data_IF_276139787598
#
_entry.id   IF_276139787598
#
_cell.length_a   1.000
_cell.length_b   1.000
_cell.length_c   1.000
_cell.angle_alpha   90.00
_cell.angle_beta   90.00
_cell.angle_gamma   90.00
#
_symmetry.space_group_name_H-M   'P 1'
#
loop_
_entity.id
_entity.type
_entity.pdbx_description
1 polymer ?
#
# COMPACT_ATOMS: atom_id res chain seq x y z
N UNK A 1 -36.73 -33.69 27.83
CA UNK A 1 -36.00 -33.06 26.35
C UNK A 1 -35.59 -34.16 25.51
N UNK A 2 -35.77 -33.78 24.35
CA UNK A 2 -35.73 -35.00 22.98
C UNK A 2 -33.99 -35.16 22.53
N UNK A 3 -33.70 -35.93 22.45
CA UNK A 3 -32.19 -36.45 21.95
C UNK A 3 -31.80 -35.15 21.01
N UNK A 4 -32.70 -34.79 19.83
CA UNK A 4 -32.72 -33.67 19.16
C UNK A 4 -32.76 -32.55 18.88
N UNK A 5 -33.18 -31.90 20.46
CA UNK A 5 -32.91 -30.44 21.18
C UNK A 5 -32.20 -30.72 21.88
N UNK A 6 -31.08 -31.39 22.42
CA UNK A 6 -29.69 -31.60 22.92
C UNK A 6 -28.68 -31.39 21.58
N UNK A 7 -28.76 -32.62 20.38
CA UNK A 7 -28.17 -31.95 19.29
C UNK A 7 -28.26 -30.17 18.25
N UNK A 8 -29.14 -29.88 18.75
CA UNK A 8 -29.49 -28.69 17.83
C UNK A 8 -28.93 -27.69 18.86
N UNK A 9 -29.04 -27.79 20.25
CA UNK A 9 -28.12 -26.72 21.16
C UNK A 9 -26.63 -27.22 21.06
N UNK A 10 -26.06 -28.50 20.85
CA UNK A 10 -24.80 -28.27 20.90
C UNK A 10 -24.57 -27.97 19.83
N UNK A 11 -24.69 -27.71 18.21
CA UNK A 11 -24.71 -27.42 17.18
C UNK A 11 -24.60 -25.53 16.76
N UNK A 12 -25.80 -25.49 18.04
CA UNK A 12 -25.48 -23.93 18.01
C UNK A 12 -24.84 -23.23 18.87
N UNK A 13 -24.09 -23.81 19.88
CA UNK A 13 -23.25 -23.64 21.09
C UNK A 13 -22.11 -23.97 20.21
N UNK A 14 -21.61 -24.85 19.17
CA UNK A 14 -20.65 -24.94 18.18
C UNK A 14 -20.05 -23.92 17.39
N UNK A 15 -21.36 -23.46 16.65
CA UNK A 15 -21.76 -22.77 15.95
C UNK A 15 -21.49 -20.66 16.42
N UNK A 16 -22.06 -20.56 17.84
CA UNK A 16 -21.60 -19.30 18.45
C UNK A 16 -20.24 -19.52 18.77
N UNK A 17 -19.35 -20.51 19.46
CA UNK A 17 -17.85 -20.37 19.88
C UNK A 17 -16.90 -20.02 18.56
N UNK A 18 -17.25 -21.04 17.17
CA UNK A 18 -16.40 -20.69 15.74
C UNK A 18 -16.75 -19.07 15.42
N UNK A 19 -18.10 -18.64 15.21
CA UNK A 19 -18.59 -16.79 15.65
C UNK A 19 -17.79 -16.27 15.86
N UNK A 20 -17.32 -16.78 17.37
CA UNK A 20 -16.69 -15.75 18.33
C UNK A 20 -15.09 -15.90 18.35
N UNK A 21 -14.88 -16.78 17.52
CA UNK A 21 -13.46 -17.19 17.58
C UNK A 21 -12.84 -16.85 16.09
N UNK A 22 -13.74 -16.63 15.40
CA UNK A 22 -13.30 -15.97 14.10
C UNK A 22 -13.99 -14.43 13.99
N UNK A 23 -14.37 -14.07 14.85
CA UNK A 23 -14.65 -12.17 15.49
C UNK A 23 -13.09 -11.91 15.91
N UNK A 24 -13.17 -12.86 16.75
CA UNK A 24 -11.92 -12.47 17.61
C UNK A 24 -10.20 -12.47 16.89
N UNK A 25 -10.56 -13.25 15.57
CA UNK A 25 -9.22 -13.18 14.67
C UNK A 25 -9.38 -12.28 13.82
N UNK A 26 -10.34 -11.66 13.27
CA UNK A 26 -10.54 -10.73 12.66
C UNK A 26 -10.43 -9.61 13.39
N UNK A 27 -10.80 -9.40 14.61
CA UNK A 27 -10.23 -8.04 15.47
C UNK A 27 -8.60 -8.15 15.44
N UNK A 28 -7.58 -9.60 15.65
CA UNK A 28 -6.60 -9.53 15.91
C UNK A 28 -5.69 -8.86 14.76
N UNK A 29 -6.40 -9.28 13.59
CA UNK A 29 -5.43 -9.20 12.40
C UNK A 29 -5.58 -7.27 12.61
N UNK A 30 -6.83 -6.69 12.15
CA UNK A 30 -7.08 -5.88 12.36
C UNK A 30 -6.37 -4.83 13.08
N UNK A 31 -5.99 -5.25 14.50
CA UNK A 31 -5.20 -4.49 15.70
C UNK A 31 -3.49 -4.28 14.96
N UNK A 32 -3.35 -5.98 14.42
CA UNK A 32 -2.06 -6.09 13.87
C UNK A 32 -1.81 -4.92 12.39
N UNK A 33 -2.51 -4.88 11.76
CA UNK A 33 -2.31 -4.10 10.78
C UNK A 33 -2.49 -2.80 11.02
N UNK A 34 -3.46 -2.13 12.20
CA UNK A 34 -3.21 -0.81 12.15
C UNK A 34 -2.10 -0.67 13.13
N UNK A 35 -1.26 -1.12 13.67
CA UNK A 35 -0.11 -1.04 14.49
C UNK A 35 0.71 -1.22 13.74
N UNK A 36 0.75 -2.02 12.39
CA UNK A 36 2.12 -1.61 11.17
C UNK A 36 1.50 -0.01 10.88
N UNK A 37 0.40 -0.16 10.43
CA UNK A 37 0.64 1.55 9.38
C UNK A 37 0.72 2.67 10.33
N UNK A 38 0.55 2.50 11.41
CA UNK A 38 1.52 3.29 12.93
C UNK A 38 2.39 3.15 12.43
N UNK A 39 3.58 2.59 12.00
CA UNK A 39 4.93 1.93 12.46
C UNK A 39 5.32 2.39 11.11
N UNK A 40 4.69 2.22 9.89
CA UNK A 40 5.00 2.55 8.62
C UNK A 40 5.17 4.20 8.03
N UNK A 41 3.84 4.96 8.88
CA UNK A 41 3.44 5.72 8.51
C UNK A 41 4.96 7.06 8.62
N UNK A 42 5.81 7.18 9.86
CA UNK A 42 6.65 7.94 9.64
C UNK A 42 7.76 7.25 8.87
N UNK A 43 7.66 6.04 9.03
CA UNK A 43 8.77 5.14 8.10
C UNK A 43 9.10 6.39 6.61
N UNK A 44 7.97 5.91 6.13
CA UNK A 44 7.49 6.99 4.16
C UNK A 44 7.53 7.89 4.69
N UNK A 45 7.09 8.73 5.20
CA UNK A 45 7.10 10.26 5.20
C UNK A 45 8.76 10.93 5.10
N UNK A 46 9.46 9.80 6.41
CA UNK A 46 10.73 10.46 6.64
C UNK A 46 11.57 9.77 5.01
N UNK A 47 11.30 9.07 4.73
CA UNK A 47 11.87 8.75 3.15
C UNK A 47 11.67 9.68 2.17
N UNK A 48 10.54 9.89 2.12
CA UNK A 48 10.05 10.67 1.19
C UNK A 48 10.40 12.03 1.31
N UNK A 49 10.33 12.86 2.42
CA UNK A 49 11.69 13.96 3.06
C UNK A 49 12.66 13.68 2.55
N UNK A 50 13.75 12.63 2.63
CA UNK A 50 14.42 12.14 2.28
C UNK A 50 14.98 12.04 0.68
N UNK A 51 14.20 11.54 0.21
CA UNK A 51 14.11 11.65 -1.23
C UNK A 51 13.87 12.95 -2.00
N UNK A 52 12.89 13.79 -1.53
CA UNK A 52 12.64 15.16 -2.19
C UNK A 52 13.91 16.23 -1.92
N UNK A 53 14.27 16.18 -0.56
CA UNK A 53 15.90 16.93 -0.23
C UNK A 53 16.52 16.64 -0.37
N UNK A 54 17.01 16.32 -1.72
CA UNK A 54 18.41 16.39 -2.65
C UNK A 54 17.77 17.58 -3.53
N UNK A 55 17.27 17.72 -4.15
CA UNK A 55 16.14 18.79 -5.26
C UNK A 55 15.49 19.45 -5.02
N UNK A 56 15.46 21.13 -4.83
CA UNK A 56 14.26 22.04 -4.69
C UNK A 56 13.16 21.98 -5.41
N UNK A 57 13.10 21.27 -7.03
CA UNK A 57 11.99 21.46 -7.47
C UNK A 57 10.52 20.37 -7.47
N UNK A 58 11.48 19.17 -6.66
CA UNK A 58 10.85 18.34 -6.12
C UNK A 58 9.48 18.56 -5.18
N UNK A 59 8.14 18.17 -5.20
CA UNK A 59 7.23 18.24 -4.52
C UNK A 59 7.03 16.76 -3.50
N UNK A 60 7.01 16.45 -2.63
CA UNK A 60 6.23 15.95 -1.77
C UNK A 60 4.78 15.88 -1.47
N UNK A 61 3.91 14.91 -2.20
CA UNK A 61 2.10 15.01 -1.53
C UNK A 61 1.86 14.01 -1.06
N UNK A 62 1.18 14.18 0.48
CA UNK A 62 0.35 12.86 0.70
C UNK A 62 -0.71 12.10 0.04
N UNK A 63 -1.35 10.92 -0.41
CA UNK A 63 -2.23 10.67 -1.03
C UNK A 63 -3.90 11.38 -0.42
N UNK A 64 -4.72 11.66 -1.51
CA UNK A 64 -5.88 12.44 -0.83
C UNK A 64 -7.19 12.04 -0.30
N UNK A 65 -6.93 10.28 -0.75
CA UNK A 65 -8.01 9.40 -0.23
C UNK A 65 -7.39 8.40 1.34
N UNK A 66 -6.48 9.51 1.45
CA UNK A 66 -6.13 9.06 3.16
C UNK A 66 -5.17 7.65 3.32
N UNK A 67 -4.98 7.13 2.31
CA UNK A 67 -4.09 5.66 1.93
C UNK A 67 -2.85 6.11 2.62
N UNK A 68 -2.01 4.75 2.86
CA UNK A 68 -0.63 5.01 3.35
C UNK A 68 0.53 5.52 2.32
N UNK A 69 1.24 5.96 2.62
CA UNK A 69 2.00 6.47 1.16
C UNK A 69 2.17 7.73 0.85
N UNK A 70 2.80 8.35 -0.08
CA UNK A 70 3.23 9.59 -0.52
C UNK A 70 3.59 9.39 -2.26
N UNK A 71 3.22 10.80 -2.68
CA UNK A 71 3.90 11.06 -3.86
C UNK A 71 4.92 11.92 -4.36
N UNK A 72 5.48 11.83 -5.04
CA UNK A 72 6.95 12.93 -5.79
C UNK A 72 6.68 13.49 -6.97
N UNK A 73 6.56 14.37 -7.25
CA UNK A 73 6.28 15.22 -8.54
C UNK A 73 7.54 15.85 -9.02
N UNK A 74 7.62 15.79 -10.24
CA UNK A 74 8.49 16.97 -11.16
C UNK A 74 7.77 17.95 -11.71
N UNK A 75 8.17 19.28 -11.57
CA UNK A 75 7.43 20.34 -12.28
C UNK A 75 7.32 20.20 -13.66
N UNK A 76 8.72 19.68 -14.58
CA UNK A 76 8.92 19.41 -15.72
C UNK A 76 8.60 18.23 -16.30
N UNK A 77 7.92 17.03 -15.79
CA UNK A 77 7.62 16.10 -15.92
C UNK A 77 6.22 16.14 -17.24
N UNK A 78 6.60 15.71 -18.59
CA UNK A 78 5.81 16.32 -19.74
C UNK A 78 4.75 15.02 -19.65
N UNK A 79 4.63 13.91 -19.19
CA UNK A 79 3.84 12.30 -19.24
C UNK A 79 4.25 11.88 -17.70
N UNK A 80 3.69 11.27 -16.92
CA UNK A 80 4.09 10.27 -15.89
C UNK A 80 5.12 10.73 -14.97
N UNK A 81 4.43 11.88 -14.67
CA UNK A 81 5.71 12.81 -13.67
C UNK A 81 5.62 12.65 -12.34
N UNK A 82 5.20 11.87 -11.90
CA UNK A 82 5.14 11.13 -10.10
C UNK A 82 5.37 10.16 -10.26
N UNK A 83 6.44 10.17 -8.48
CA UNK A 83 6.54 9.13 -7.80
C UNK A 83 5.99 8.30 -7.03
N UNK A 84 4.84 8.01 -7.41
CA UNK A 84 3.93 7.62 -6.07
C UNK A 84 4.16 6.26 -5.68
N UNK A 85 3.95 6.31 -4.15
CA UNK A 85 4.55 4.55 -3.36
C UNK A 85 3.05 4.74 -2.65
N UNK A 86 2.30 3.45 -2.42
CA UNK A 86 1.47 3.06 -1.45
C UNK A 86 1.53 2.20 -1.09
N UNK A 87 1.04 2.40 0.06
CA UNK A 87 1.85 0.74 1.19
C UNK A 87 0.31 0.35 1.62
N UNK A 88 -0.07 -0.98 1.74
CA UNK A 88 -0.80 -1.90 2.27
C UNK A 88 -0.07 -2.68 3.30
N UNK A 89 -0.84 -2.73 4.88
CA UNK A 89 -0.76 -3.44 6.06
C UNK A 89 -1.28 -4.55 6.10
N UNK A 90 -1.66 -5.97 5.55
CA UNK A 90 -2.14 -7.23 5.86
C UNK A 90 -1.78 -8.05 6.14
N UNK A 91 -2.47 -9.03 7.14
CA UNK A 91 -1.54 -10.31 7.63
C UNK A 91 -0.02 -10.33 8.26
N UNK A 92 -0.11 -9.04 8.85
CA UNK A 92 1.39 -8.88 9.52
C UNK A 92 2.44 -8.13 8.60
N UNK A 93 2.31 -8.29 7.20
CA UNK A 93 3.18 -7.75 6.30
C UNK A 93 2.77 -6.86 6.03
N UNK A 94 4.31 -5.99 5.43
CA UNK A 94 3.94 -4.32 4.71
C UNK A 94 3.86 -4.97 2.70
N UNK A 95 3.36 -4.66 2.26
CA UNK A 95 3.17 -4.57 0.94
C UNK A 95 3.79 -2.85 0.37
N UNK A 96 4.65 -2.61 -0.35
CA UNK A 96 4.92 -1.43 -1.08
C UNK A 96 4.93 -1.73 -1.99
N UNK A 97 3.75 -0.44 -3.08
CA UNK A 97 3.67 -0.39 -4.59
C UNK A 97 3.86 0.49 -4.92
N UNK A 98 4.63 0.69 -6.15
CA UNK A 98 5.05 2.09 -6.98
C UNK A 98 4.37 2.23 -8.38
N UNK A 99 3.85 3.14 -8.51
CA UNK A 99 3.59 3.38 -9.80
C UNK A 99 4.02 5.43 -10.15
N UNK A 100 4.56 5.22 -11.28
CA UNK A 100 5.14 6.38 -12.59
C UNK A 100 3.90 7.63 -12.75
N UNK A 101 2.24 6.98 -12.27
CA UNK A 101 1.28 7.81 -12.64
C UNK A 101 0.77 7.09 -13.72
N UNK A 102 1.58 6.27 -14.64
CA UNK A 102 0.19 5.67 -15.78
C UNK A 102 -0.83 5.22 -15.40
N UNK A 103 -1.86 5.70 -16.01
CA UNK A 103 -3.65 4.56 -15.97
C UNK A 103 -4.13 4.25 -17.34
N UNK A 104 -4.74 3.21 -16.72
CA UNK A 104 -5.30 2.64 -18.20
C UNK A 104 -6.68 2.64 -17.75
N UNK A 105 -7.56 3.57 -18.96
CA UNK A 105 -9.15 2.99 -18.75
C UNK A 105 -9.42 1.33 -19.15
N UNK A 106 -9.73 1.04 -18.24
CA UNK A 106 -10.71 -0.70 -18.99
C UNK A 106 -11.97 -0.06 -18.70
N UNK A 107 -12.22 -0.61 -19.96
CA UNK A 107 -13.86 -0.82 -20.33
C UNK A 107 -14.24 -1.81 -20.07
N UNK A 108 -15.14 -1.85 -19.09
CA UNK A 108 -15.52 -3.26 -19.09
C UNK A 108 -17.62 -3.15 -18.68
N UNK A 109 -18.05 -4.18 -18.61
CA UNK A 109 -19.80 -4.33 -18.56
C UNK A 109 -20.11 -3.55 -17.30
N UNK A 110 -19.67 -3.33 -16.39
CA UNK A 110 -19.77 -3.08 -14.69
C UNK A 110 -19.25 -1.35 -14.68
N UNK A 111 -18.91 -0.38 -16.14
CA UNK A 111 -18.63 0.73 -16.34
C UNK A 111 -16.96 1.15 -16.36
N UNK A 112 -16.61 2.29 -16.51
CA UNK A 112 -15.80 2.48 -16.50
C UNK A 112 -14.57 2.40 -15.58
N UNK A 113 -13.32 1.50 -15.44
CA UNK A 113 -12.34 1.63 -14.39
C UNK A 113 -11.24 2.17 -14.48
N UNK A 114 -10.44 2.91 -13.76
CA UNK A 114 -9.27 3.07 -14.13
C UNK A 114 -7.99 2.04 -13.42
N UNK A 115 -7.20 1.79 -13.91
CA UNK A 115 -5.73 0.91 -13.08
C UNK A 115 -4.70 1.53 -13.21
N UNK A 116 -3.87 1.19 -12.87
CA UNK A 116 -2.41 1.98 -12.87
C UNK A 116 -1.65 0.87 -13.82
N UNK A 117 -1.57 0.93 -14.88
CA UNK A 117 -0.57 0.30 -15.99
C UNK A 117 0.79 -0.76 -15.38
N UNK A 118 1.29 0.88 -14.54
CA UNK A 118 2.64 0.43 -14.40
C UNK A 118 3.18 0.32 -13.16
N UNK A 119 2.17 -0.15 -12.16
CA UNK A 119 2.13 -0.18 -10.39
C UNK A 119 2.98 -1.76 -10.75
N UNK A 120 3.92 -1.50 -9.67
CA UNK A 120 5.05 -2.47 -9.38
C UNK A 120 5.55 -2.82 -8.31
N UNK A 121 5.25 -4.05 -7.33
CA UNK A 121 5.33 -4.29 -5.77
C UNK A 121 6.79 -4.38 -5.79
N UNK A 122 7.50 -3.76 -5.10
CA UNK A 122 8.71 -2.88 -4.80
C UNK A 122 9.40 -3.73 -3.46
N UNK A 123 8.78 -4.50 -2.27
CA UNK A 123 8.59 -4.90 -1.02
C UNK A 123 7.21 -5.72 -0.79
N UNK A 124 7.50 -6.63 0.07
CA UNK A 124 6.36 -7.54 0.58
C UNK A 124 7.26 -8.21 1.33
N UNK A 125 6.79 -8.11 2.76
CA UNK A 125 7.48 -8.68 4.08
C UNK A 125 7.42 -7.78 5.25
N UNK A 126 8.27 -8.58 6.32
CA UNK A 126 7.66 -7.48 7.79
C UNK A 126 8.40 -6.53 7.56
N UNK A 127 7.86 -5.32 8.76
CA UNK A 127 7.84 -3.89 8.87
C UNK A 127 9.42 -4.03 9.21
N UNK A 128 10.53 -4.08 8.14
CA UNK A 128 11.95 -3.56 7.94
C UNK A 128 12.82 -2.37 7.59
N UNK A 129 12.34 -1.51 8.13
CA UNK A 129 12.85 0.04 7.61
C UNK A 129 13.80 -0.02 6.82
N UNK A 130 15.29 -0.50 7.16
CA UNK A 130 16.29 -0.31 6.29
C UNK A 130 16.18 -1.11 4.78
N UNK A 131 14.77 -1.98 4.57
CA UNK A 131 14.97 -2.84 3.34
C UNK A 131 13.91 -2.22 2.92
N UNK A 132 12.92 -1.86 3.14
CA UNK A 132 12.15 -0.14 2.98
C UNK A 132 12.62 0.70 1.94
N UNK A 133 13.29 1.64 3.03
CA UNK A 133 14.20 2.39 2.48
C UNK A 133 15.24 2.17 0.83
N UNK A 134 15.76 1.06 1.12
CA UNK A 134 16.60 0.55 0.68
C UNK A 134 15.88 0.45 -1.14
N UNK A 135 15.08 0.29 -1.08
CA UNK A 135 13.90 -0.33 -2.05
C UNK A 135 13.35 1.12 -2.90
N UNK A 136 12.76 1.54 -1.41
CA UNK A 136 12.26 2.97 -2.57
C UNK A 136 13.29 3.57 -3.00
N UNK A 137 14.49 3.86 -2.11
CA UNK A 137 15.77 4.60 -2.78
C UNK A 137 15.93 3.76 -4.25
N UNK A 138 16.38 3.38 -4.34
CA UNK A 138 16.65 2.71 -5.70
C UNK A 138 15.78 2.61 -6.63
N UNK A 139 14.14 2.76 -5.95
CA UNK A 139 13.66 3.26 -7.41
C UNK A 139 12.96 4.24 -7.44
N UNK A 140 13.27 5.35 -7.08
CA UNK A 140 13.04 6.94 -6.70
C UNK A 140 14.43 7.14 -8.00
N UNK A 141 15.53 6.44 -7.79
CA UNK A 141 16.86 6.89 -8.50
C UNK A 141 16.61 6.47 -10.49
N UNK A 142 15.88 5.37 -10.38
CA UNK A 142 16.00 4.71 -11.64
C UNK A 142 14.58 5.98 -12.18
N UNK A 143 13.36 6.22 -11.49
CA UNK A 143 12.45 6.90 -11.91
C UNK A 143 13.14 8.52 -12.05
N UNK A 144 13.59 9.03 -10.97
CA UNK A 144 14.27 10.71 -11.47
C UNK A 144 15.48 10.50 -12.07
N UNK A 145 16.37 9.38 -12.60
CA UNK A 145 16.85 9.46 -13.96
C UNK A 145 15.91 9.75 -15.03
N UNK A 146 14.85 9.05 -14.78
CA UNK A 146 14.23 8.71 -16.19
C UNK A 146 13.30 10.16 -16.67
N UNK A 147 12.99 10.91 -15.26
CA UNK A 147 12.32 12.60 -15.20
C UNK A 147 13.25 13.64 -15.79
N UNK A 148 14.64 13.19 -15.43
CA UNK A 148 15.36 14.15 -15.75
C UNK A 148 15.96 13.64 -17.53
N UNK A 149 15.79 12.81 -17.54
CA UNK A 149 16.54 12.31 -19.22
C UNK A 149 15.23 12.28 -20.03
N UNK A 150 15.39 13.74 -20.49
CA UNK A 150 15.57 14.80 -21.90
C UNK A 150 16.92 13.63 -22.42
N UNK A 151 16.54 12.45 -23.69
CA UNK A 151 17.30 11.95 -24.13
C UNK A 151 18.63 11.90 -24.62
N UNK A 152 19.93 11.56 -24.16
CA UNK A 152 20.99 11.41 -24.50
C UNK A 152 20.68 11.37 -26.30
N UNK A 153 21.38 12.67 -26.67
CA UNK A 153 21.79 12.80 -28.08
C UNK A 153 20.69 11.58 -29.31
#
# INVERSE_FOLDING_TARGET
MSDFQREMHQIQKTAETESTAQAASVQRQQQAAAALEQNLGPILDSTARELAGGDQDLRVQSPSDGSLGFCIIHPNAKDAGQFAVSADCSKGDVTLKITDGNWEEVHGDMGNWARWSDQKEVYSGPLDEKHIRSSLKKQFLNWYQTVLNTRPN
#
